data_IF_073363153358
#
_entry.id   IF_073363153358
#
_cell.length_a   1.000
_cell.length_b   1.000
_cell.length_c   1.000
_cell.angle_alpha   90.00
_cell.angle_beta   90.00
_cell.angle_gamma   90.00
#
_symmetry.space_group_name_H-M   'P 1'
#
loop_
_entity.id
_entity.type
_entity.pdbx_description
1 polymer ?
#
# COMPACT_ATOMS: atom_id res chain seq x y z
N UNK A 1 10.74 13.32 1.79
CA UNK A 1 11.19 12.61 2.99
C UNK A 1 12.30 12.57 4.31
N UNK A 2 11.33 12.98 5.48
CA UNK A 2 12.36 13.91 6.48
C UNK A 2 13.06 13.43 7.34
N UNK A 3 14.31 12.35 6.96
CA UNK A 3 15.44 11.47 7.93
C UNK A 3 15.76 12.28 9.38
N UNK A 4 15.67 13.36 9.10
CA UNK A 4 16.04 13.99 10.45
C UNK A 4 14.88 14.26 11.70
N UNK A 5 13.96 14.63 11.13
CA UNK A 5 12.74 13.59 11.98
C UNK A 5 12.25 13.01 12.70
N UNK A 6 12.65 11.52 11.74
CA UNK A 6 12.41 10.45 11.73
C UNK A 6 13.47 10.14 13.03
N UNK A 7 14.75 10.54 13.11
CA UNK A 7 16.32 9.64 13.35
C UNK A 7 15.47 11.11 15.07
N UNK A 8 15.31 12.20 15.12
CA UNK A 8 14.92 12.37 16.16
C UNK A 8 14.02 11.80 16.92
N UNK A 9 12.76 10.93 16.15
CA UNK A 9 11.70 10.32 16.96
C UNK A 9 12.11 8.81 17.28
N UNK A 10 13.29 8.55 16.44
CA UNK A 10 13.91 7.22 17.29
C UNK A 10 13.51 5.92 15.70
N UNK A 11 12.99 6.43 14.69
CA UNK A 11 12.03 5.46 13.88
C UNK A 11 13.71 5.50 12.89
N UNK A 12 13.16 4.09 12.79
CA UNK A 12 14.40 3.21 11.31
C UNK A 12 14.37 4.56 10.04
N UNK A 13 15.28 4.55 9.93
CA UNK A 13 16.06 5.94 8.71
C UNK A 13 16.00 4.64 7.15
N UNK A 14 15.88 3.40 7.48
CA UNK A 14 16.32 2.77 6.46
C UNK A 14 14.97 2.43 5.35
N UNK A 15 15.05 2.56 4.10
CA UNK A 15 13.76 2.12 3.42
C UNK A 15 13.79 0.79 3.52
N UNK A 16 14.48 -0.54 4.12
CA UNK A 16 14.25 -1.77 3.73
C UNK A 16 12.71 -2.25 4.82
N UNK A 17 11.98 -1.65 5.68
CA UNK A 17 10.35 -1.66 5.80
C UNK A 17 10.10 -1.14 5.11
N UNK A 18 10.20 -0.76 4.11
CA UNK A 18 9.25 0.29 3.32
C UNK A 18 9.28 -0.70 2.00
N UNK A 19 10.58 -1.12 1.59
CA UNK A 19 10.96 -2.13 0.83
C UNK A 19 10.15 -3.66 0.57
N UNK A 20 10.24 -3.68 2.16
CA UNK A 20 9.81 -5.13 2.37
C UNK A 20 8.45 -5.20 2.56
N UNK A 21 7.71 -4.45 2.94
CA UNK A 21 6.36 -3.94 2.87
C UNK A 21 5.78 -3.88 1.00
N UNK A 22 6.27 -3.22 0.42
CA UNK A 22 6.44 -2.81 -0.91
C UNK A 22 6.23 -4.58 -1.52
N UNK A 23 6.96 -5.39 -1.26
CA UNK A 23 7.56 -6.99 -2.03
C UNK A 23 6.53 -7.70 -1.03
N UNK A 24 6.38 -7.58 0.49
CA UNK A 24 5.21 -8.64 0.93
C UNK A 24 3.81 -8.31 0.02
N UNK A 25 3.25 -6.75 0.72
CA UNK A 25 1.95 -6.30 0.89
C UNK A 25 1.38 -6.34 -0.84
N UNK A 26 2.33 -5.54 -1.31
CA UNK A 26 2.34 -4.92 -2.63
C UNK A 26 2.13 -5.63 -3.72
N UNK A 27 3.48 -6.30 -4.03
CA UNK A 27 4.32 -7.18 -5.17
C UNK A 27 3.06 -8.42 -5.38
N UNK A 28 3.55 -9.03 -4.52
CA UNK A 28 3.13 -10.41 -3.55
C UNK A 28 1.44 -10.72 -3.86
N UNK A 29 0.86 -9.92 -3.23
CA UNK A 29 -0.69 -9.76 -2.99
C UNK A 29 -1.30 -8.96 -4.10
N UNK A 30 -1.46 -7.57 -4.21
CA UNK A 30 -2.01 -6.69 -4.64
C UNK A 30 -1.54 -7.09 -6.37
N UNK A 31 -0.75 -6.81 -7.00
CA UNK A 31 0.19 -6.76 -8.32
C UNK A 31 0.11 -8.21 -8.06
N UNK A 32 -0.52 -8.83 -9.75
CA UNK A 32 -0.57 -10.35 -10.14
C UNK A 32 0.64 -10.08 -10.80
N UNK A 33 0.81 -11.61 -11.30
CA UNK A 33 1.60 -12.04 -12.07
C UNK A 33 1.94 -10.90 -13.60
N UNK A 34 3.03 -11.00 -14.13
CA UNK A 34 3.55 -9.76 -15.48
C UNK A 34 2.38 -8.72 -15.72
N UNK A 35 2.04 -8.17 -14.84
CA UNK A 35 0.90 -6.95 -14.51
C UNK A 35 1.87 -5.52 -14.56
N UNK A 36 1.69 -4.81 -15.51
CA UNK A 36 2.61 -3.15 -15.53
C UNK A 36 1.49 -2.34 -14.76
N UNK A 37 2.04 -1.61 -13.82
CA UNK A 37 1.15 -0.64 -13.21
C UNK A 37 1.69 0.92 -14.04
N UNK A 38 1.12 1.78 -14.72
CA UNK A 38 1.06 3.13 -14.50
C UNK A 38 0.47 4.02 -13.21
N UNK A 39 1.59 5.03 -12.93
CA UNK A 39 0.70 5.65 -11.74
C UNK A 39 -0.92 5.48 -11.44
N UNK A 40 -1.99 6.12 -12.50
CA UNK A 40 -2.85 6.51 -12.67
C UNK A 40 -3.60 5.35 -12.52
N UNK A 41 -3.66 4.08 -12.98
CA UNK A 41 -4.12 2.93 -12.28
C UNK A 41 -4.17 2.27 -11.49
N UNK A 42 -2.33 1.96 -10.67
CA UNK A 42 -1.69 1.94 -9.98
C UNK A 42 -3.21 2.08 -8.11
N UNK A 43 -3.18 3.41 -8.77
CA UNK A 43 -4.20 3.64 -7.50
C UNK A 43 -5.62 3.11 -7.01
N UNK A 44 -6.46 3.40 -8.34
CA UNK A 44 -7.30 2.67 -8.68
C UNK A 44 -7.67 1.04 -8.29
N UNK A 45 -6.46 0.31 -8.59
CA UNK A 45 -6.59 -1.00 -8.37
C UNK A 45 -6.15 -1.26 -6.75
N UNK A 46 -5.11 -0.42 -6.24
CA UNK A 46 -5.21 -0.26 -4.13
C UNK A 46 -6.33 0.01 -3.95
N UNK A 47 -7.26 1.02 -4.42
CA UNK A 47 -8.54 0.93 -3.77
C UNK A 47 -9.46 0.14 -4.23
N UNK A 48 -9.20 -1.25 -4.82
CA UNK A 48 -10.08 -2.28 -4.94
C UNK A 48 -9.73 -2.86 -4.28
N UNK A 49 -8.56 -3.63 -4.96
CA UNK A 49 -7.99 -5.02 -4.34
C UNK A 49 -7.81 -5.12 -2.99
N UNK A 50 -6.95 -3.82 -2.05
CA UNK A 50 -6.75 -3.78 -1.13
C UNK A 50 -7.67 -4.66 -0.02
N UNK A 51 -8.87 -4.03 0.25
CA UNK A 51 -9.54 -4.31 0.94
C UNK A 51 -10.60 -5.20 0.54
N UNK A 52 -10.46 -5.84 -0.52
CA UNK A 52 -11.04 -7.33 -0.81
C UNK A 52 -10.11 -8.66 -0.26
N UNK A 53 -8.69 -8.05 -0.26
CA UNK A 53 -7.29 -8.70 0.09
C UNK A 53 -6.96 -8.88 1.78
N UNK A 54 -8.30 -8.19 2.20
CA UNK A 54 -7.85 -7.69 3.73
C UNK A 54 -8.93 -7.95 4.84
N UNK A 55 -10.00 -8.41 3.29
CA UNK A 55 -11.69 -8.78 4.03
C UNK A 55 -12.41 -7.73 4.69
N UNK A 56 -12.06 -6.35 4.51
CA UNK A 56 -12.16 -4.87 4.33
C UNK A 56 -13.25 -4.52 3.82
N UNK A 57 -13.39 -5.27 2.62
CA UNK A 57 -14.84 -4.75 1.76
C UNK A 57 -15.94 -3.76 1.80
N UNK A 58 -16.76 -4.32 3.15
CA UNK A 58 -17.63 -4.11 3.72
C UNK A 58 -17.44 -2.62 3.84
N UNK A 59 -16.60 -2.61 5.47
CA UNK A 59 -15.86 -1.11 5.91
C UNK A 59 -15.90 -0.17 4.75
N UNK A 60 -15.17 -0.68 3.39
CA UNK A 60 -14.95 0.35 2.32
C UNK A 60 -16.27 1.03 1.65
N UNK A 61 -16.91 -0.35 1.31
CA UNK A 61 -18.53 0.22 0.57
C UNK A 61 -19.08 1.58 1.59
N UNK A 62 -19.16 1.20 2.87
CA UNK A 62 -19.86 1.72 3.31
C UNK A 62 -19.12 2.91 3.69
N UNK A 63 -18.26 3.36 3.73
CA UNK A 63 -17.16 5.02 3.67
C UNK A 63 -17.65 5.38 2.57
N UNK A 64 -18.14 4.28 1.43
CA UNK A 64 -18.46 4.95 -0.14
C UNK A 64 -19.68 5.98 0.08
N UNK A 65 -20.51 5.59 0.68
CA UNK A 65 -21.99 5.91 0.72
C UNK A 65 -22.30 6.80 1.40
N UNK A 66 -21.28 7.25 2.23
CA UNK A 66 -21.46 8.13 3.10
C UNK A 66 -21.10 9.57 2.26
#
# INVERSE_FOLDING_TARGET
>A
MSYVSFRRQGLSIGSGSIESSLRRAINLRVKSDAMFWREANAESLMQVRTPALTERREERLEELRQ
#
